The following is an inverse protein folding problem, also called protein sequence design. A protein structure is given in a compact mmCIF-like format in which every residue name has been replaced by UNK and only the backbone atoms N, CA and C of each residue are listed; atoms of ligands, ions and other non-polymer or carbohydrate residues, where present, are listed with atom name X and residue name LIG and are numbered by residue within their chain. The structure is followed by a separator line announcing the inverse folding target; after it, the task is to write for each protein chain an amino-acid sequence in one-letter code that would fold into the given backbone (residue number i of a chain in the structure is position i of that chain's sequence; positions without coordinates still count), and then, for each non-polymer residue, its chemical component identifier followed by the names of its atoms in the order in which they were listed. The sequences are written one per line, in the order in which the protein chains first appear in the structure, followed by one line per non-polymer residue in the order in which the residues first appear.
data_IF_268402249057
#
_entry.id   IF_268402249057
#
_cell.length_a   1.000
_cell.length_b   1.000
_cell.length_c   1.000
_cell.angle_alpha   90.00
_cell.angle_beta   90.00
_cell.angle_gamma   90.00
#
_symmetry.space_group_name_H-M   'P 1'
#
loop_
_entity.id
_entity.type
_entity.pdbx_description
1 polymer ?
#
# COMPACT_ATOMS: atom_id res chain seq x y z
N UNK A 1 4.54 6.32 2.42
CA UNK A 1 5.80 5.59 1.83
C UNK A 1 5.15 4.38 1.02
N UNK A 2 6.36 3.40 0.46
CA UNK A 2 5.83 1.93 0.54
C UNK A 2 6.10 0.51 0.77
N UNK A 3 5.45 0.09 0.86
CA UNK A 3 5.74 -1.75 1.69
C UNK A 3 6.27 -2.40 0.59
N UNK A 4 7.58 -3.05 0.63
CA UNK A 4 8.46 -3.41 -0.17
C UNK A 4 8.22 -4.90 0.33
N UNK A 5 7.84 -6.18 -0.42
CA UNK A 5 7.96 -7.59 0.23
C UNK A 5 9.00 -7.68 -0.82
N UNK A 6 9.90 -9.15 -0.97
CA UNK A 6 10.80 -9.47 -1.82
C UNK A 6 10.81 -8.93 -3.41
N UNK A 7 11.13 -7.19 -2.51
CA UNK A 7 11.58 -6.45 -3.91
C UNK A 7 10.55 -6.12 -4.95
N UNK A 8 9.48 -6.23 -4.47
CA UNK A 8 8.33 -5.87 -4.87
C UNK A 8 7.16 -4.71 -4.54
N UNK A 9 6.94 -4.20 -4.98
CA UNK A 9 5.84 -2.95 -3.88
C UNK A 9 4.44 -3.53 -3.84
N UNK A 10 3.75 -3.65 -3.15
CA UNK A 10 2.77 -4.67 -2.00
C UNK A 10 2.05 -3.26 -1.44
N UNK A 11 2.01 -2.68 -1.70
CA UNK A 11 1.41 -1.59 -0.71
C UNK A 11 1.91 -0.11 -0.55
N UNK A 12 0.73 0.91 -0.53
CA UNK A 12 0.58 2.40 0.03
C UNK A 12 1.09 2.35 1.45
N UNK A 13 1.87 3.12 2.20
CA UNK A 13 0.94 3.81 3.59
C UNK A 13 0.13 4.11 3.48
N UNK A 14 -1.31 3.60 4.06
CA UNK A 14 -2.59 4.14 4.22
C UNK A 14 -3.16 4.82 5.77
N UNK A 15 -2.87 4.43 6.87
CA UNK A 15 -3.43 4.72 8.17
C UNK A 15 -2.68 4.43 9.37
N UNK A 16 -2.89 4.56 10.24
CA UNK A 16 -2.44 3.34 11.80
C UNK A 16 -2.89 4.32 13.10
N UNK A 17 -3.04 3.34 13.93
CA UNK A 17 -2.98 3.80 15.26
C UNK A 17 -2.45 5.03 15.74
N UNK A 18 -3.36 6.13 16.47
CA UNK A 18 -2.52 7.08 17.42
C UNK A 18 -2.42 6.86 18.79
N UNK A 19 -1.33 6.95 19.42
CA UNK A 19 -0.39 6.98 19.04
C UNK A 19 -0.14 5.98 18.30
N UNK A 20 1.27 5.89 17.87
CA UNK A 20 2.05 5.23 16.80
C UNK A 20 2.53 3.90 17.12
N UNK A 21 3.30 2.64 16.79
CA UNK A 21 4.03 1.28 16.95
C UNK A 21 3.30 1.01 18.24
N UNK A 22 1.82 1.45 18.71
CA UNK A 22 1.16 0.44 19.58
C UNK A 22 1.60 -1.18 19.64
N UNK A 23 1.88 -2.00 20.68
CA UNK A 23 1.96 -3.73 20.31
C UNK A 23 0.86 -4.35 19.98
N UNK A 24 0.55 -5.14 18.93
CA UNK A 24 -0.15 -5.79 18.49
C UNK A 24 -1.09 -5.26 17.40
N UNK A 25 -1.00 -3.94 17.13
CA UNK A 25 -1.58 -3.37 16.37
C UNK A 25 -0.75 -2.65 15.08
N UNK A 26 -0.97 -3.71 13.96
CA UNK A 26 -0.26 -3.13 12.79
C UNK A 26 -1.02 -1.79 12.12
N UNK A 27 -0.03 -1.42 11.29
CA UNK A 27 0.20 -0.25 10.55
C UNK A 27 -1.19 -0.80 8.86
N UNK A 28 -1.83 0.25 8.32
CA UNK A 28 -2.81 -0.16 7.37
C UNK A 28 -2.01 0.59 6.52
N UNK A 29 -2.40 -0.49 5.02
CA UNK A 29 -1.55 -0.21 3.40
C UNK A 29 -2.45 -0.75 2.58
N UNK A 30 -2.39 0.13 1.57
CA UNK A 30 -3.19 0.01 0.29
C UNK A 30 -2.98 -1.14 -0.32
N UNK A 31 -3.58 -2.54 -0.71
CA UNK A 31 -3.42 -3.71 -1.35
C UNK A 31 -3.14 -3.23 -2.87
N UNK A 32 -2.38 -3.31 -3.10
CA UNK A 32 -1.81 -3.08 -4.82
C UNK A 32 -2.40 -3.77 -5.67
N UNK A 33 -2.07 -4.46 -5.86
CA UNK A 33 -2.43 -6.07 -6.00
C UNK A 33 -3.82 -5.85 -6.56
N UNK A 34 -4.87 -5.58 -6.35
CA UNK A 34 -6.39 -5.36 -6.47
C UNK A 34 -6.42 -3.87 -7.23
N UNK A 35 -5.44 -3.25 -7.74
CA UNK A 35 -5.43 -1.83 -8.45
C UNK A 35 -4.53 -2.15 -9.70
N UNK A 36 -4.42 -3.21 -10.28
CA UNK A 36 -3.19 -3.05 -10.54
C UNK A 36 -3.81 -3.13 -12.55
N UNK A 37 -4.98 -3.32 -12.66
CA UNK A 37 -5.28 -2.57 -13.77
C UNK A 37 -5.83 -1.69 -13.62
N UNK A 38 -6.47 -0.90 -13.25
CA UNK A 38 -6.88 0.72 -13.17
C UNK A 38 -5.35 1.58 -12.91
N UNK A 39 -4.47 1.10 -12.27
CA UNK A 39 -2.74 1.23 -12.82
C UNK A 39 -2.70 1.05 -13.83
N UNK A 40 -2.43 0.54 -14.88
CA UNK A 40 -2.49 0.81 -16.35
C UNK A 40 -3.43 0.73 -17.26
N UNK A 41 -4.54 1.07 -16.92
CA UNK A 41 -5.58 1.93 -17.52
C UNK A 41 -5.03 3.26 -17.29
N UNK A 42 -4.67 4.05 -16.07
CA UNK A 42 -4.56 5.16 -16.22
C UNK A 42 -3.18 5.78 -16.92
N UNK A 43 -2.42 5.20 -16.45
CA UNK A 43 -1.38 5.13 -17.08
C UNK A 43 -1.42 4.97 -18.77
N UNK A 44 -2.27 4.67 -19.39
CA UNK A 44 -2.43 4.02 -20.80
C UNK A 44 -3.13 5.52 -21.43
N UNK A 45 -3.88 5.64 -20.21
CA UNK A 45 -4.90 7.04 -20.74
C UNK A 45 -4.22 8.22 -20.73
N UNK A 46 -2.97 8.20 -20.31
CA UNK A 46 -2.49 10.14 -20.04
C UNK A 46 -1.27 10.08 -21.08
#
# INVERSE_FOLDING_TARGET
GPLICDGVLHGITSWGPSPCGKPNVPGIYTKLIKFNSWIKDTIAKN
#
